data_IF_831253013470
#
_entry.id   IF_831253013470
#
_cell.length_a   1.000
_cell.length_b   1.000
_cell.length_c   1.000
_cell.angle_alpha   90.00
_cell.angle_beta   90.00
_cell.angle_gamma   90.00
#
_symmetry.space_group_name_H-M   'P 1'
#
loop_
_entity.id
_entity.type
_entity.pdbx_description
1 polymer ?
#
# COMPACT_ATOMS: atom_id res chain seq x y z
N UNK A 1 -21.11 28.36 53.60
CA UNK A 1 -22.40 28.64 53.25
C UNK A 1 -22.60 28.88 51.89
N UNK A 2 -22.15 28.78 50.59
CA UNK A 2 -22.45 29.19 49.07
C UNK A 2 -23.59 30.26 48.68
N UNK A 3 -23.45 31.99 48.69
CA UNK A 3 -24.84 32.54 48.65
C UNK A 3 -25.59 32.44 47.48
N UNK A 4 -26.37 31.68 47.36
CA UNK A 4 -27.40 31.20 46.33
C UNK A 4 -27.69 32.45 45.33
N UNK A 5 -27.48 33.37 45.70
CA UNK A 5 -27.30 35.00 44.49
C UNK A 5 -26.41 34.21 43.54
N UNK A 6 -25.30 34.50 44.31
CA UNK A 6 -23.38 34.29 43.44
C UNK A 6 -23.71 32.92 42.62
N UNK A 7 -24.49 31.70 42.82
CA UNK A 7 -24.50 30.89 42.06
C UNK A 7 -25.49 30.73 41.49
N UNK A 8 -26.47 31.30 41.13
CA UNK A 8 -27.73 31.92 40.31
C UNK A 8 -27.41 32.71 38.87
N UNK A 9 -26.40 33.42 39.18
CA UNK A 9 -25.61 34.44 38.36
C UNK A 9 -23.94 33.63 37.57
N UNK A 10 -23.89 32.70 38.21
CA UNK A 10 -22.29 31.98 37.79
C UNK A 10 -22.78 30.94 37.02
N UNK A 11 -23.63 30.51 37.22
CA UNK A 11 -24.21 29.16 36.39
C UNK A 11 -24.71 29.67 34.84
N UNK A 12 -25.26 30.40 34.80
CA UNK A 12 -24.98 30.69 33.21
C UNK A 12 -23.81 31.12 32.22
N UNK A 13 -23.17 31.61 33.08
CA UNK A 13 -21.49 32.17 32.24
C UNK A 13 -20.80 31.20 32.59
N UNK A 14 -21.43 30.27 33.38
CA UNK A 14 -19.98 28.99 33.07
C UNK A 14 -21.02 28.03 32.18
N UNK A 15 -22.36 27.52 32.07
CA UNK A 15 -22.66 26.61 31.05
C UNK A 15 -22.60 27.26 29.65
N UNK A 16 -22.46 28.98 29.48
CA UNK A 16 -22.44 29.22 28.24
C UNK A 16 -20.76 28.86 27.92
N UNK A 17 -19.62 29.36 28.53
CA UNK A 17 -18.29 28.66 28.54
C UNK A 17 -18.16 27.30 28.22
N UNK A 18 -18.67 26.49 28.62
CA UNK A 18 -19.40 24.76 28.70
C UNK A 18 -19.48 24.94 26.90
N UNK A 19 -20.75 25.12 26.34
CA UNK A 19 -21.04 25.51 25.28
C UNK A 19 -20.26 25.95 24.44
N UNK A 20 -19.32 27.24 24.48
CA UNK A 20 -18.47 27.97 23.32
C UNK A 20 -17.30 26.98 23.46
N UNK A 21 -16.84 26.21 24.52
CA UNK A 21 -15.91 25.44 24.52
C UNK A 21 -16.03 23.76 23.57
N UNK A 22 -17.46 23.65 23.96
CA UNK A 22 -17.66 22.10 22.87
C UNK A 22 -18.11 22.89 22.01
N UNK A 23 -18.51 23.96 21.13
CA UNK A 23 -18.56 24.51 19.91
C UNK A 23 -16.99 24.84 19.40
N UNK A 24 -15.87 24.93 19.97
CA UNK A 24 -14.34 25.32 20.04
C UNK A 24 -14.02 23.97 19.18
N UNK A 25 -14.50 22.91 20.22
CA UNK A 25 -14.19 21.49 20.18
C UNK A 25 -14.75 20.86 18.42
N UNK A 26 -15.54 21.67 17.93
CA UNK A 26 -15.82 21.03 16.62
C UNK A 26 -15.54 22.05 15.24
N UNK A 27 -14.57 22.01 15.43
CA UNK A 27 -13.69 22.14 14.58
C UNK A 27 -13.64 21.55 13.30
N UNK A 28 -14.18 21.21 12.48
CA UNK A 28 -14.41 20.17 11.23
C UNK A 28 -13.02 19.96 10.96
N UNK A 29 -12.41 18.64 11.54
CA UNK A 29 -11.68 18.26 11.14
C UNK A 29 -11.05 18.37 9.75
N UNK A 30 -10.28 18.87 9.08
CA UNK A 30 -10.22 19.14 7.91
C UNK A 30 -10.11 18.05 6.66
N UNK A 31 -10.87 17.06 6.12
CA UNK A 31 -10.76 15.80 5.33
C UNK A 31 -9.02 15.95 4.99
N UNK A 32 -8.50 14.58 5.94
CA UNK A 32 -7.00 14.22 5.12
C UNK A 32 -7.50 13.84 4.18
N UNK A 33 -6.56 14.50 2.87
CA UNK A 33 -6.59 14.13 1.76
C UNK A 33 -5.47 13.24 1.72
N UNK A 34 -5.20 12.24 0.99
CA UNK A 34 -4.46 11.14 0.45
C UNK A 34 -3.91 11.81 -1.24
N UNK A 35 -2.81 12.49 -0.89
CA UNK A 35 -2.12 12.45 -2.25
C UNK A 35 -1.10 11.97 -2.51
N UNK A 36 -1.09 10.29 -2.87
CA UNK A 36 -0.38 9.48 -2.56
C UNK A 36 0.34 8.83 -3.62
N UNK A 37 1.83 8.24 -3.83
CA UNK A 37 2.18 7.69 -4.78
C UNK A 37 3.06 6.45 -4.69
N UNK A 38 2.47 5.30 -5.67
CA UNK A 38 3.03 4.08 -5.76
C UNK A 38 5.15 4.85 -6.00
N UNK A 39 5.66 4.33 -5.07
CA UNK A 39 7.75 4.70 -5.89
C UNK A 39 7.78 2.99 -6.13
N UNK A 40 8.49 2.43 -7.36
CA UNK A 40 9.00 1.41 -7.29
C UNK A 40 10.66 1.19 -7.42
N UNK A 41 11.05 0.35 -6.59
CA UNK A 41 11.93 -0.08 -6.84
C UNK A 41 12.39 -1.33 -8.13
N UNK A 42 11.67 -2.00 -8.03
CA UNK A 42 11.61 -3.06 -9.24
C UNK A 42 12.52 -2.83 -10.09
N UNK A 43 13.68 -3.28 -10.54
CA UNK A 43 14.16 -3.43 -11.71
C UNK A 43 14.59 -1.97 -12.13
N UNK A 44 14.58 -1.42 -11.26
CA UNK A 44 15.06 0.14 -11.30
C UNK A 44 13.69 1.24 -12.11
N UNK A 45 12.56 1.27 -12.07
CA UNK A 45 12.00 1.39 -13.08
C UNK A 45 11.33 2.85 -12.08
N UNK A 46 11.12 3.20 -11.07
CA UNK A 46 11.31 4.94 -10.84
C UNK A 46 12.67 5.08 -10.41
N UNK A 47 13.14 4.02 -9.79
CA UNK A 47 14.47 4.44 -9.12
C UNK A 47 15.13 2.72 -8.24
N UNK A 48 16.30 3.12 -8.05
CA UNK A 48 17.38 3.31 -9.01
C UNK A 48 17.73 3.13 -10.48
N UNK A 49 17.94 4.01 -11.30
CA UNK A 49 18.31 4.05 -12.81
C UNK A 49 19.21 3.06 -12.92
N UNK A 50 20.23 2.68 -11.97
CA UNK A 50 21.31 2.23 -11.85
C UNK A 50 22.12 1.98 -10.89
N UNK A 51 22.92 0.59 -10.87
CA UNK A 51 23.66 -0.25 -9.46
C UNK A 51 24.52 1.38 -8.75
N UNK A 52 24.63 1.03 -7.22
CA UNK A 52 25.98 1.83 -6.89
C UNK A 52 26.64 0.97 -6.51
N UNK A 53 27.78 0.58 -7.40
CA UNK A 53 29.19 -0.19 -7.43
C UNK A 53 29.92 0.64 -6.90
N UNK A 54 30.26 1.72 -6.96
CA UNK A 54 31.62 3.02 -6.44
C UNK A 54 30.79 4.24 -5.76
N UNK A 55 31.50 4.93 -4.70
CA UNK A 55 30.74 6.00 -4.00
C UNK A 55 30.17 6.70 -4.94
N UNK A 56 30.82 7.03 -5.80
CA UNK A 56 30.26 8.46 -7.02
C UNK A 56 28.99 7.77 -7.72
N UNK A 57 28.86 6.16 -7.65
CA UNK A 57 27.25 5.49 -8.01
C UNK A 57 26.72 5.66 -7.02
N UNK A 58 27.20 5.36 -5.83
CA UNK A 58 25.66 5.93 -4.70
C UNK A 58 25.31 7.38 -4.25
N UNK A 59 26.66 8.35 -4.67
CA UNK A 59 26.14 9.85 -4.56
C UNK A 59 25.12 10.04 -5.68
N UNK A 60 25.40 9.59 -6.71
CA UNK A 60 24.30 9.60 -7.81
C UNK A 60 22.90 9.22 -7.69
N UNK A 61 22.97 7.90 -6.70
CA UNK A 61 21.54 7.08 -6.41
C UNK A 61 20.85 8.42 -5.53
N UNK A 62 21.51 8.73 -4.47
CA UNK A 62 21.28 9.80 -3.55
C UNK A 62 20.34 11.09 -3.85
N UNK A 63 21.32 11.49 -5.19
CA UNK A 63 20.86 12.90 -5.76
C UNK A 63 19.73 12.63 -6.86
N UNK A 64 19.25 11.41 -7.27
CA UNK A 64 18.63 11.19 -8.30
C UNK A 64 17.21 11.16 -7.39
N UNK A 65 17.12 10.06 -6.33
CA UNK A 65 15.77 9.89 -4.95
C UNK A 65 15.95 11.57 -4.58
N UNK A 66 16.23 12.39 -4.31
CA UNK A 66 16.56 13.70 -4.14
C UNK A 66 15.20 14.42 -4.90
N UNK A 67 16.11 14.88 -6.10
CA UNK A 67 15.33 15.24 -7.26
C UNK A 67 14.40 14.46 -7.41
N UNK A 68 13.49 13.38 -7.60
CA UNK A 68 12.40 12.51 -8.02
C UNK A 68 11.76 13.23 -6.65
N UNK A 69 11.74 13.07 -5.14
CA UNK A 69 11.02 14.03 -4.06
C UNK A 69 10.69 15.16 -4.55
N UNK A 70 12.01 16.01 -4.85
CA UNK A 70 11.46 17.50 -4.95
C UNK A 70 10.45 17.59 -6.12
N UNK A 71 10.01 17.07 -6.86
CA UNK A 71 9.49 16.84 -7.91
C UNK A 71 7.92 16.36 -7.31
N UNK A 72 7.41 15.36 -6.89
CA UNK A 72 7.05 14.78 -6.28
C UNK A 72 6.25 16.26 -4.96
N UNK A 73 6.91 16.92 -4.11
CA UNK A 73 6.40 17.47 -3.38
C UNK A 73 5.77 18.95 -4.02
N UNK A 74 6.53 19.33 -5.20
CA UNK A 74 6.13 20.41 -6.35
C UNK A 74 4.91 19.93 -6.77
N UNK A 75 4.61 18.99 -6.72
CA UNK A 75 3.49 18.49 -7.39
C UNK A 75 2.12 18.07 -6.18
N UNK A 76 2.35 18.42 -5.07
CA UNK A 76 2.12 18.66 -4.04
C UNK A 76 1.51 17.09 -3.05
N UNK A 77 2.36 15.91 -3.42
CA UNK A 77 2.48 14.92 -2.98
C UNK A 77 2.36 14.90 -1.30
N UNK A 78 1.73 14.09 -0.49
CA UNK A 78 1.93 14.10 0.49
C UNK A 78 2.11 12.99 1.31
N UNK A 79 2.26 11.60 0.50
CA UNK A 79 2.51 10.40 0.93
C UNK A 79 3.18 9.66 -0.43
N UNK A 80 4.38 8.56 0.07
CA UNK A 80 5.06 7.73 -0.44
C UNK A 80 4.78 6.78 -0.47
N UNK A 81 4.38 5.14 -0.87
CA UNK A 81 4.78 3.95 -0.82
C UNK A 81 6.07 3.46 -1.59
N UNK A 82 7.10 3.68 -0.73
CA UNK A 82 8.36 3.32 -0.93
C UNK A 82 8.55 1.48 -1.00
N UNK A 83 8.49 1.15 -2.18
CA UNK A 83 8.79 -0.41 -2.35
C UNK A 83 10.02 -1.06 -1.49
N UNK A 84 9.78 -0.85 -0.22
CA UNK A 84 11.01 -1.61 0.32
C UNK A 84 11.10 -3.11 0.60
N UNK A 85 10.22 -3.81 0.03
CA UNK A 85 10.37 -5.56 -0.28
C UNK A 85 9.55 -5.38 -1.64
N UNK A 86 10.30 -6.24 -2.88
CA UNK A 86 10.37 -6.75 -4.16
C UNK A 86 9.82 -7.77 -4.23
N UNK A 87 10.06 -8.68 -4.31
CA UNK A 87 10.07 -10.44 -4.65
C UNK A 87 10.73 -10.79 -4.04
N UNK A 88 10.81 -11.04 -2.37
CA UNK A 88 11.67 -12.13 -1.66
C UNK A 88 13.06 -11.70 -1.94
N UNK A 89 13.23 -10.30 -1.71
CA UNK A 89 14.46 -9.56 -2.06
C UNK A 89 13.95 -7.92 -1.15
N UNK A 90 14.98 -7.34 -0.57
CA UNK A 90 14.78 -6.05 0.04
C UNK A 90 15.47 -4.54 -0.09
N UNK A 91 15.08 -3.68 0.41
CA UNK A 91 15.71 -2.27 -0.30
C UNK A 91 16.56 -1.77 1.21
N UNK A 92 16.54 -2.46 2.51
CA UNK A 92 17.06 -2.75 3.54
C UNK A 92 17.89 -3.00 4.02
N UNK A 93 18.90 -3.16 5.11
CA UNK A 93 19.59 -4.15 6.01
C UNK A 93 18.84 -5.35 6.84
N UNK A 94 18.67 -6.01 6.23
CA UNK A 94 17.32 -6.95 6.78
C UNK A 94 17.95 -8.56 7.12
N UNK A 95 17.64 -8.75 7.93
CA UNK A 95 17.68 -10.03 8.88
C UNK A 95 17.19 -11.45 8.05
N UNK A 96 16.77 -11.05 7.51
CA UNK A 96 15.36 -12.27 6.77
C UNK A 96 15.65 -12.36 5.53
N UNK A 97 15.76 -11.72 4.89
CA UNK A 97 15.58 -11.01 3.14
C UNK A 97 17.17 -10.64 2.51
N UNK A 98 17.06 -11.42 1.69
CA UNK A 98 18.51 -10.63 0.62
C UNK A 98 18.19 -9.43 -0.02
N UNK A 99 19.67 -8.43 -0.20
CA UNK A 99 19.52 -7.37 -1.07
C UNK A 99 19.14 -7.59 -2.42
N UNK A 100 18.20 -6.94 -2.94
CA UNK A 100 17.74 -6.63 -4.41
C UNK A 100 19.15 -6.28 -5.15
N UNK A 101 19.13 -6.95 -6.30
CA UNK A 101 20.18 -6.55 -7.17
C UNK A 101 20.00 -5.39 -7.55
N UNK A 102 18.89 -4.30 -7.97
CA UNK A 102 18.74 -3.19 -7.96
C UNK A 102 19.95 -1.80 -7.53
N UNK A 103 20.00 -2.45 -6.05
CA UNK A 103 20.97 -1.40 -5.14
C UNK A 103 22.33 -1.40 -5.31
N UNK A 104 23.06 -2.67 -5.87
CA UNK A 104 24.25 -2.76 -6.04
C UNK A 104 24.78 -3.89 -7.25
N UNK A 105 23.37 -4.13 -8.40
CA UNK A 105 24.08 -4.88 -9.37
C UNK A 105 24.21 -6.52 -8.82
N UNK A 106 23.89 -6.86 -7.63
CA UNK A 106 23.85 -8.48 -7.24
C UNK A 106 23.21 -8.67 -6.53
N UNK A 107 22.09 -9.41 -6.25
CA UNK A 107 21.48 -10.26 -5.48
C UNK A 107 22.59 -9.95 -4.33
N UNK A 108 21.58 -9.97 -2.59
CA UNK A 108 22.36 -10.28 -1.84
C UNK A 108 23.63 -9.84 -1.16
N UNK A 109 24.01 -8.26 -2.52
CA UNK A 109 25.20 -7.73 -2.01
C UNK A 109 24.66 -5.76 -1.69
N UNK A 110 24.35 -5.91 -0.54
CA UNK A 110 24.57 -4.47 0.36
C UNK A 110 25.19 -3.84 -0.97
N UNK A 111 24.23 -2.50 -1.29
CA UNK A 111 25.08 -1.29 -1.18
C UNK A 111 25.68 -0.63 0.43
N UNK A 112 26.61 0.58 -0.45
CA UNK A 112 27.53 1.34 0.66
C UNK A 112 26.57 2.10 1.92
N UNK A 113 25.10 1.73 1.81
CA UNK A 113 23.81 2.81 2.30
C UNK A 113 23.17 1.98 2.68
N UNK A 114 21.90 2.69 3.63
CA UNK A 114 20.60 2.19 3.74
C UNK A 114 19.90 3.09 2.68
N UNK A 115 19.17 2.35 1.53
CA UNK A 115 18.38 3.20 1.20
C UNK A 115 16.78 2.90 1.23
N UNK A 116 16.66 2.78 2.31
CA UNK A 116 15.42 2.81 3.10
C UNK A 116 15.30 4.27 4.40
N UNK A 117 16.38 4.05 4.82
CA UNK A 117 16.70 5.17 5.86
C UNK A 117 16.85 6.22 5.02
N UNK A 118 17.57 6.35 3.97
CA UNK A 118 17.70 7.64 2.91
C UNK A 118 16.50 8.03 2.37
N UNK A 119 15.72 7.23 1.83
CA UNK A 119 14.46 7.36 1.72
C UNK A 119 13.12 8.36 2.34
N UNK A 120 13.09 7.50 3.77
CA UNK A 120 12.26 8.32 5.17
C UNK A 120 12.97 9.57 5.09
N UNK A 121 14.07 9.83 5.75
CA UNK A 121 14.49 11.26 5.97
C UNK A 121 14.10 11.69 5.05
N UNK A 122 14.96 11.92 3.07
CA UNK A 122 14.42 12.38 2.38
C UNK A 122 13.01 13.21 2.02
N UNK A 123 11.83 11.91 2.51
CA UNK A 123 10.55 12.27 2.35
C UNK A 123 9.90 13.04 3.55
N UNK A 124 10.39 13.01 4.64
CA UNK A 124 10.41 13.56 6.28
C UNK A 124 11.13 14.95 6.13
N UNK A 125 11.81 15.15 5.23
CA UNK A 125 12.22 17.03 4.92
C UNK A 125 11.38 17.54 3.99
N UNK A 126 10.49 16.74 3.20
CA UNK A 126 9.75 17.69 2.50
C UNK A 126 8.30 17.36 3.03
N UNK A 127 8.23 16.73 4.19
CA UNK A 127 6.91 17.03 5.13
C UNK A 127 5.70 16.17 4.25
N UNK A 128 6.41 14.90 3.62
CA UNK A 128 5.62 13.87 3.01
C UNK A 128 5.90 12.81 4.20
N UNK A 129 4.60 12.12 4.08
CA UNK A 129 4.76 10.55 4.92
C UNK A 129 5.61 9.37 4.05
N UNK A 130 6.09 8.26 4.92
CA UNK A 130 6.52 7.28 3.77
C UNK A 130 6.00 6.17 4.58
N UNK A 131 5.52 5.32 3.81
CA UNK A 131 5.27 3.93 3.65
C UNK A 131 5.88 3.23 3.29
N UNK A 132 6.10 2.08 4.22
CA UNK A 132 7.21 1.21 3.52
C UNK A 132 6.41 0.19 2.76
N UNK A 133 6.28 0.15 1.46
CA UNK A 133 5.54 -0.62 0.32
C UNK A 133 6.06 -2.37 0.32
N UNK A 134 5.04 -3.10 0.53
CA UNK A 134 5.77 -4.35 1.25
C UNK A 134 4.77 -5.88 0.08
N UNK A 135 5.25 -5.49 -1.43
CA UNK A 135 4.94 -6.80 -1.90
C UNK A 135 4.72 -8.42 -1.32
N UNK A 136 3.50 -8.79 -0.90
CA UNK A 136 3.63 -9.81 -0.04
C UNK A 136 3.86 -11.08 -0.33
N UNK A 137 2.89 -11.86 -1.24
CA UNK A 137 3.13 -13.24 -1.72
C UNK A 137 3.93 -13.57 -2.15
N UNK A 138 4.06 -12.37 -3.54
CA UNK A 138 4.86 -12.74 -4.66
C UNK A 138 6.50 -12.94 -3.87
N UNK A 139 7.45 -14.02 -4.26
CA UNK A 139 8.38 -14.42 -3.72
C UNK A 139 9.88 -14.09 -4.80
N UNK A 140 10.36 -14.88 -4.61
CA UNK A 140 11.52 -15.19 -5.58
C UNK A 140 11.90 -15.89 -6.90
N UNK A 141 12.17 -14.77 -8.17
CA UNK A 141 12.14 -15.18 -9.25
C UNK A 141 13.35 -16.90 -9.13
N UNK A 142 13.05 -17.49 -10.33
CA UNK A 142 13.92 -18.94 -10.82
C UNK A 142 14.96 -18.02 -10.71
N UNK A 143 15.25 -17.02 -11.66
CA UNK A 143 16.48 -16.32 -11.59
C UNK A 143 17.42 -16.00 -9.87
N UNK A 144 16.54 -15.49 -8.98
CA UNK A 144 17.48 -15.22 -8.20
C UNK A 144 17.55 -16.38 -7.61
N UNK A 145 16.37 -17.51 -7.48
CA UNK A 145 16.74 -18.59 -6.52
C UNK A 145 18.08 -19.67 -7.25
N UNK A 146 18.30 -19.21 -8.00
CA UNK A 146 19.72 -19.66 -9.14
C UNK A 146 20.44 -19.11 -8.57
N UNK A 147 20.86 -17.52 -8.45
CA UNK A 147 22.06 -16.90 -8.02
C UNK A 147 22.29 -16.72 -6.58
N UNK A 148 20.97 -17.02 -5.35
CA UNK A 148 21.09 -17.24 -4.17
C UNK A 148 21.70 -18.38 -3.71
N UNK A 149 21.30 -19.38 -4.43
CA UNK A 149 21.88 -21.11 -3.95
C UNK A 149 21.03 -21.67 -2.61
N UNK A 150 21.89 -21.83 -1.50
CA UNK A 150 20.98 -22.58 -0.79
C UNK A 150 20.85 -21.09 0.44
N UNK A 151 21.31 -19.99 0.27
CA UNK A 151 20.82 -18.91 0.64
C UNK A 151 18.79 -18.33 0.13
N UNK A 152 18.55 -18.69 -0.97
CA UNK A 152 17.41 -18.93 -1.20
C UNK A 152 16.02 -19.30 -0.39
N UNK A 153 14.82 -18.71 0.10
CA UNK A 153 13.99 -19.12 0.85
C UNK A 153 13.37 -20.50 0.16
N UNK A 154 13.08 -20.14 -1.62
CA UNK A 154 12.85 -21.79 -1.97
C UNK A 154 13.36 -22.84 -1.59
N UNK A 155 14.60 -22.81 -1.01
CA UNK A 155 15.12 -24.15 -1.03
C UNK A 155 15.37 -23.91 0.48
N UNK A 156 15.56 -22.83 1.38
CA UNK A 156 15.36 -22.96 2.84
C UNK A 156 14.04 -24.16 2.87
N UNK A 157 12.82 -23.23 2.85
CA UNK A 157 11.53 -23.58 3.22
C UNK A 157 10.50 -23.49 1.80
N UNK A 158 11.03 -24.59 1.36
CA UNK A 158 10.31 -25.22 0.10
C UNK A 158 9.03 -25.29 0.42
N UNK A 159 8.20 -25.64 1.72
CA UNK A 159 7.44 -25.82 2.17
C UNK A 159 6.30 -25.20 2.20
N UNK A 160 6.75 -23.82 2.06
CA UNK A 160 5.99 -22.25 2.17
C UNK A 160 6.13 -22.09 0.56
N UNK A 161 7.01 -22.58 -0.51
CA UNK A 161 6.89 -21.72 -1.79
C UNK A 161 6.13 -22.67 -2.55
N UNK A 162 5.05 -22.12 -3.30
CA UNK A 162 4.06 -22.79 -4.73
C UNK A 162 4.94 -22.10 -6.08
N UNK A 163 5.44 -23.08 -6.95
CA UNK A 163 5.61 -22.29 -8.50
C UNK A 163 4.58 -22.24 -9.06
N UNK A 164 4.95 -20.69 -9.56
CA UNK A 164 4.27 -19.95 -10.31
C UNK A 164 4.44 -18.88 -11.56
N UNK A 165 4.48 -19.57 -13.11
CA UNK A 165 5.32 -18.87 -14.37
C UNK A 165 6.81 -18.90 -14.10
N UNK A 166 7.22 -17.63 -13.58
CA UNK A 166 8.62 -17.47 -13.25
C UNK A 166 9.41 -17.47 -12.31
N UNK A 167 8.38 -17.82 -11.03
CA UNK A 167 8.48 -17.32 -9.63
C UNK A 167 8.09 -18.47 -9.03
N UNK A 168 8.11 -18.15 -7.66
CA UNK A 168 7.79 -18.47 -6.59
C UNK A 168 6.58 -17.59 -5.73
N UNK A 169 5.87 -18.17 -5.20
CA UNK A 169 5.06 -17.44 -4.14
C UNK A 169 4.65 -18.21 -3.34
N UNK A 170 4.63 -17.59 -1.79
CA UNK A 170 4.57 -17.79 -0.96
C UNK A 170 2.62 -18.39 -0.66
N UNK A 171 2.84 -19.36 -0.21
CA UNK A 171 1.30 -20.03 0.12
C UNK A 171 0.60 -19.80 1.23
N UNK A 172 -0.43 -19.17 1.09
CA UNK A 172 -0.66 -18.56 2.37
C UNK A 172 -1.60 -19.32 3.16
N UNK A 173 -1.96 -20.65 2.44
CA UNK A 173 -2.66 -21.78 3.31
C UNK A 173 -1.36 -22.65 4.29
N UNK A 174 -0.12 -22.53 4.16
CA UNK A 174 1.37 -22.47 5.30
C UNK A 174 1.04 -21.76 6.35
N UNK A 175 0.41 -22.08 7.89
CA UNK A 175 0.43 -21.38 8.50
C UNK A 175 2.49 -20.20 9.41
N UNK A 176 2.84 -21.10 8.83
CA UNK A 176 4.39 -20.18 9.18
C UNK A 176 4.81 -19.38 8.04
N UNK A 177 3.41 -18.88 7.11
CA UNK A 177 3.70 -17.89 5.98
C UNK A 177 3.15 -16.60 7.05
N UNK A 178 2.50 -16.93 7.67
CA UNK A 178 1.61 -15.77 8.35
C UNK A 178 3.04 -15.15 9.38
N UNK A 179 3.85 -15.82 10.13
CA UNK A 179 4.73 -15.42 11.18
C UNK A 179 5.55 -14.71 10.05
N UNK A 180 6.37 -15.57 8.83
CA UNK A 180 7.57 -15.12 7.78
C UNK A 180 7.13 -13.47 7.85
N UNK A 181 6.29 -13.08 6.59
CA UNK A 181 5.25 -11.97 6.48
C UNK A 181 5.44 -11.10 7.34
N UNK A 182 4.55 -11.70 8.83
CA UNK A 182 4.85 -10.39 9.99
C UNK A 182 6.25 -10.17 10.59
N UNK A 183 7.04 -11.17 10.25
CA UNK A 183 8.52 -11.02 10.99
C UNK A 183 9.11 -10.14 9.94
N UNK A 184 9.18 -9.72 8.96
CA UNK A 184 9.67 -8.99 7.74
C UNK A 184 8.45 -7.72 8.11
N UNK A 185 7.00 -7.42 7.87
CA UNK A 185 6.44 -6.14 8.73
C UNK A 185 7.04 -5.58 9.97
N UNK A 186 7.41 -6.12 11.39
CA UNK A 186 7.46 -6.27 12.09
C UNK A 186 9.45 -5.80 12.40
N UNK A 187 10.47 -6.13 11.70
CA UNK A 187 11.37 -5.64 11.64
C UNK A 187 11.56 -4.37 10.99
N UNK A 188 11.09 -3.96 9.93
CA UNK A 188 10.61 -2.54 8.97
C UNK A 188 9.98 -1.66 10.07
N UNK A 189 8.82 -2.17 10.89
CA UNK A 189 8.47 -1.46 11.71
C UNK A 189 9.25 -1.39 13.30
N UNK A 190 10.10 -2.20 13.15
CA UNK A 190 11.03 -1.90 14.70
C UNK A 190 12.22 -0.74 14.21
N UNK A 191 12.72 -0.70 12.84
CA UNK A 191 13.97 -0.29 12.79
C UNK A 191 14.15 0.70 12.20
N UNK A 192 12.58 1.13 11.04
CA UNK A 192 12.70 2.29 10.60
C UNK A 192 11.57 3.44 11.19
N UNK A 193 11.76 4.63 11.33
CA UNK A 193 10.71 5.37 11.30
C UNK A 193 9.74 5.93 9.92
N UNK A 194 9.36 5.08 10.19
CA UNK A 194 8.18 4.92 8.75
C UNK A 194 6.42 5.45 9.41
N UNK A 195 5.72 5.99 8.51
CA UNK A 195 4.67 6.76 9.01
C UNK A 195 3.70 5.27 8.94
N UNK A 196 3.96 4.22 7.97
CA UNK A 196 2.91 3.26 7.49
C UNK A 196 4.34 1.73 6.58
N UNK A 197 2.97 1.05 7.04
CA UNK A 197 3.13 -0.19 6.25
C UNK A 197 2.30 -0.35 5.07
N UNK A 198 2.64 -0.14 3.76
CA UNK A 198 1.62 -0.67 2.77
C UNK A 198 1.76 -2.10 1.88
N UNK A 199 0.92 -2.93 2.46
CA UNK A 199 0.74 -4.75 1.41
C UNK A 199 0.11 -3.84 0.59
N UNK A 200 0.80 -4.81 -0.30
CA UNK A 200 0.24 -5.15 -2.05
C UNK A 200 0.65 -6.66 -2.39
N UNK A 201 -0.31 -6.93 -3.27
CA UNK A 201 -0.76 -8.80 -3.38
C UNK A 201 -0.73 -9.44 -2.12
N UNK A 202 -1.04 -8.93 -0.82
CA UNK A 202 -1.47 -10.07 -0.16
C UNK A 202 -2.80 -10.65 -1.11
N UNK A 203 -2.85 -11.40 -1.38
CA UNK A 203 -4.02 -11.95 -2.42
C UNK A 203 -3.30 -13.11 -2.89
N UNK A 204 -4.13 -14.25 -3.26
CA UNK A 204 -4.17 -15.21 -4.23
C UNK A 204 -3.42 -14.74 -6.19
N UNK A 205 -2.84 -15.77 -6.40
CA UNK A 205 -2.29 -15.24 -7.73
C UNK A 205 -3.88 -14.90 -8.82
N UNK A 206 -4.32 -14.19 -9.72
CA UNK A 206 -5.38 -13.65 -10.52
C UNK A 206 -5.69 -15.18 -11.00
N UNK A 207 -4.90 -16.17 -11.55
CA UNK A 207 -5.06 -17.53 -12.11
C UNK A 207 -5.04 -18.32 -11.31
N UNK A 208 -6.11 -18.74 -10.25
CA UNK A 208 -6.51 -20.11 -9.60
C UNK A 208 -5.79 -21.29 -10.09
N UNK A 209 -5.80 -21.40 -11.56
CA UNK A 209 -5.54 -22.77 -12.40
C UNK A 209 -3.91 -22.69 -12.00
N UNK A 210 -2.87 -21.59 -11.96
CA UNK A 210 -1.25 -21.97 -11.94
C UNK A 210 -0.58 -21.91 -10.11
N UNK A 211 -1.70 -21.95 -9.52
CA UNK A 211 -1.31 -21.81 -8.30
C UNK A 211 -1.94 -23.36 -7.37
N UNK A 212 -0.92 -24.27 -7.16
CA UNK A 212 -1.77 -25.56 -6.09
C UNK A 212 -1.22 -25.57 -5.32
N UNK A 213 -2.36 -25.15 -3.76
CA UNK A 213 -2.42 -25.06 -2.85
C UNK A 213 -3.39 -26.80 -2.56
N UNK A 214 -3.22 -27.27 -3.23
CA UNK A 214 -3.77 -28.38 -2.89
C UNK A 214 -3.31 -29.95 -1.81
N UNK A 215 -2.00 -29.82 -1.95
CA UNK A 215 -1.83 -30.34 -0.58
C UNK A 215 -1.95 -29.47 0.63
N UNK A 216 -1.70 -28.28 0.94
CA UNK A 216 -2.15 -27.81 1.67
C UNK A 216 -3.54 -27.90 2.09
N UNK A 217 -3.94 -27.91 1.22
CA UNK A 217 -5.63 -27.52 2.04
C UNK A 217 -5.95 -28.82 2.35
N UNK A 218 -5.47 -30.28 2.00
CA UNK A 218 -5.76 -31.63 2.04
C UNK A 218 -5.06 -31.22 3.41
N UNK A 219 -4.09 -30.79 3.82
CA UNK A 219 -3.31 -30.57 5.42
C UNK A 219 -4.17 -29.65 6.31
N UNK A 220 -4.26 -28.65 5.73
CA UNK A 220 -4.69 -27.74 6.49
C UNK A 220 -6.37 -27.35 6.83
N UNK A 221 -7.53 -27.57 5.56
CA UNK A 221 -8.34 -27.37 5.56
C UNK A 221 -9.91 -27.56 6.27
N UNK A 222 -9.53 -29.21 6.91
CA UNK A 222 -10.34 -29.60 7.67
C UNK A 222 -11.55 -29.45 7.24
N UNK A 223 -11.85 -29.60 5.76
CA UNK A 223 -13.87 -29.87 5.57
C UNK A 223 -13.77 -28.74 5.29
N UNK A 224 -13.53 -27.41 5.43
CA UNK A 224 -14.07 -26.03 5.08
C UNK A 224 -14.08 -25.43 3.63
N UNK A 225 -14.77 -25.22 3.42
CA UNK A 225 -15.31 -24.89 1.74
C UNK A 225 -13.77 -23.96 1.21
N UNK A 226 -13.36 -24.58 0.07
CA UNK A 226 -11.99 -23.88 -0.31
C UNK A 226 -12.23 -22.31 -0.22
N UNK A 227 -12.81 -21.66 -1.18
CA UNK A 227 -12.54 -20.43 -0.90
C UNK A 227 -13.18 -19.53 0.40
N UNK A 228 -13.55 -20.18 1.27
CA UNK A 228 -13.86 -19.21 2.16
C UNK A 228 -12.31 -19.87 3.50
N UNK A 229 -11.84 -21.28 3.02
CA UNK A 229 -10.33 -21.44 3.93
C UNK A 229 -9.23 -20.69 3.10
N UNK A 230 -9.13 -20.53 1.61
CA UNK A 230 -8.34 -19.34 1.28
C UNK A 230 -8.44 -17.93 1.78
N UNK A 231 -9.59 -17.59 2.12
CA UNK A 231 -10.13 -15.92 2.27
C UNK A 231 -9.66 -15.84 3.87
N UNK A 232 -9.65 -16.70 4.65
CA UNK A 232 -9.23 -17.34 5.86
C UNK A 232 -7.96 -17.10 6.36
N UNK A 233 -6.92 -17.81 5.49
CA UNK A 233 -5.59 -17.92 5.28
C UNK A 233 -4.79 -16.91 5.19
N UNK A 234 -5.77 -15.80 3.93
CA UNK A 234 -5.20 -14.34 3.29
C UNK A 234 -5.55 -13.52 4.76
N UNK A 235 -6.76 -13.46 5.44
CA UNK A 235 -6.88 -12.78 6.90
C UNK A 235 -6.40 -12.86 7.73
N UNK A 236 -5.42 -14.27 8.05
CA UNK A 236 -4.57 -14.73 9.03
C UNK A 236 -3.21 -13.87 8.95
N UNK A 237 -2.81 -13.95 7.75
CA UNK A 237 -1.20 -13.15 7.50
C UNK A 237 -1.67 -12.05 7.37
N UNK A 238 -2.50 -11.12 7.41
CA UNK A 238 -2.80 -9.72 7.73
C UNK A 238 -3.07 -10.18 8.55
N UNK A 239 -3.86 -10.32 10.14
CA UNK A 239 -4.01 -10.08 11.39
C UNK A 239 -2.40 -10.09 11.88
N UNK A 240 -1.59 -11.49 11.50
CA UNK A 240 -0.19 -11.68 12.05
C UNK A 240 0.44 -10.24 11.83
N UNK A 241 0.41 -9.82 10.64
CA UNK A 241 1.34 -8.57 10.39
C UNK A 241 0.91 -7.08 11.06
N UNK A 242 -0.39 -7.13 10.92
CA UNK A 242 -0.88 -6.28 12.02
C UNK A 242 -0.72 -6.16 13.67
N UNK A 243 -0.78 -7.31 14.23
CA UNK A 243 0.12 -7.60 15.58
C UNK A 243 1.08 -7.00 15.28
N UNK A 244 2.23 -7.51 14.39
CA UNK A 244 3.85 -7.24 14.41
C UNK A 244 3.85 -6.01 14.37
N UNK A 245 3.52 -5.22 13.63
CA UNK A 245 3.26 -3.95 13.31
C UNK A 245 2.98 -2.68 14.34
N UNK A 246 1.65 -3.05 14.90
CA UNK A 246 1.00 -2.56 15.87
C UNK A 246 1.73 -3.09 17.49
N UNK A 247 2.56 -3.66 17.14
CA UNK A 247 3.29 -4.25 18.87
C UNK A 247 4.37 -3.26 18.79
N UNK A 248 5.28 -2.69 17.58
CA UNK A 248 6.41 -2.03 17.36
C UNK A 248 6.21 -0.78 17.44
N UNK A 249 5.11 -0.40 16.72
CA UNK A 249 5.08 1.04 16.31
C UNK A 249 3.55 1.26 16.43
N UNK A 250 2.51 1.42 17.42
CA UNK A 250 1.30 1.50 17.59
C UNK A 250 0.35 2.34 16.73
N UNK A 251 1.35 3.60 16.51
CA UNK A 251 0.00 4.70 15.26
C UNK A 251 1.01 4.46 14.02
N UNK A 252 2.16 3.46 13.84
CA UNK A 252 2.33 2.88 11.84
C UNK A 252 0.61 2.60 11.38
N UNK A 253 0.58 3.53 10.09
CA UNK A 253 -0.82 3.00 9.27
C UNK A 253 -0.35 1.67 8.58
N UNK A 254 -1.01 0.77 8.73
CA UNK A 254 -1.44 -0.53 8.07
C UNK A 254 -2.48 -0.07 6.62
N UNK A 255 -2.19 -0.51 5.85
CA UNK A 255 -2.50 -0.15 4.40
C UNK A 255 -2.93 -1.40 3.20
N UNK A 256 -3.89 -1.44 2.53
CA UNK A 256 -3.42 -2.15 1.52
C UNK A 256 -3.86 -1.98 -0.04
N UNK A 257 -3.71 -2.04 -1.24
CA UNK A 257 -3.90 -1.94 -2.43
C UNK A 257 -4.70 -3.51 -2.62
N UNK A 258 -6.21 -3.21 -2.65
CA UNK A 258 -6.80 -4.48 -3.38
C UNK A 258 -7.17 -4.21 -4.53
N UNK A 259 -7.77 -5.61 -5.40
CA UNK A 259 -8.00 -5.02 -6.41
C UNK A 259 -9.26 -4.21 -6.73
N UNK A 260 -9.29 -3.71 -7.92
CA UNK A 260 -10.63 -2.40 -7.56
C UNK A 260 -11.71 -2.52 -7.71
N UNK A 261 -12.41 -3.77 -7.81
CA UNK A 261 -13.59 -4.20 -7.70
C UNK A 261 -13.34 -4.96 -6.51
N UNK A 262 -14.51 -5.09 -5.45
CA UNK A 262 -14.90 -5.50 -4.31
C UNK A 262 -15.42 -6.85 -4.54
N UNK A 263 -16.27 -7.02 -4.86
CA UNK A 263 -16.99 -7.99 -5.45
C UNK A 263 -18.01 -7.20 -7.17
N UNK A 264 -18.47 -8.87 -7.31
CA UNK A 264 -19.39 -8.24 -8.95
C UNK A 264 -20.53 -7.49 -7.93
N UNK A 265 -21.03 -6.70 -9.28
CA UNK A 265 -22.64 -5.87 -9.05
C UNK A 265 -23.40 -6.31 -9.47
N UNK A 266 -24.27 -6.72 -9.18
CA UNK A 266 -25.61 -6.38 -10.10
C UNK A 266 -26.62 -6.21 -10.96
N UNK A 267 -26.04 -4.65 -10.77
CA UNK A 267 -26.24 -3.54 -12.12
C UNK A 267 -25.43 -3.69 -12.72
N UNK A 268 -24.52 -3.80 -12.66
CA UNK A 268 -23.05 -3.84 -13.48
C UNK A 268 -22.65 -4.94 -14.41
N UNK A 269 -22.82 -4.83 -15.82
CA UNK A 269 -21.94 -5.86 -16.25
C UNK A 269 -20.69 -6.39 -16.70
N UNK A 270 -19.93 -5.71 -15.96
CA UNK A 270 -18.11 -5.87 -15.46
C UNK A 270 -18.41 -7.19 -14.66
N UNK A 271 -17.89 -8.59 -14.99
CA UNK A 271 -18.33 -9.61 -14.12
C UNK A 271 -16.74 -10.12 -13.84
N UNK A 272 -16.78 -11.49 -13.22
CA UNK A 272 -15.63 -11.90 -12.73
C UNK A 272 -14.17 -11.01 -12.08
N UNK A 273 -13.05 -11.22 -12.61
CA UNK A 273 -12.18 -10.46 -11.50
C UNK A 273 -12.40 -9.51 -10.55
N UNK A 274 -12.19 -10.00 -9.41
CA UNK A 274 -12.86 -9.30 -7.88
C UNK A 274 -11.87 -9.56 -6.49
N UNK A 275 -11.93 -8.56 -6.28
CA UNK A 275 -10.85 -8.57 -4.33
C UNK A 275 -11.34 -9.75 -3.74
N UNK A 276 -12.54 -10.20 -3.47
CA UNK A 276 -13.13 -11.07 -2.56
C UNK A 276 -13.07 -12.44 -3.30
N UNK A 277 -13.40 -12.47 -4.40
CA UNK A 277 -13.78 -13.95 -4.91
C UNK A 277 -13.23 -14.74 -5.68
N UNK A 278 -12.64 -13.90 -6.72
CA UNK A 278 -11.41 -14.04 -7.40
C UNK A 278 -9.83 -14.65 -6.88
N UNK A 279 -9.23 -13.87 -6.17
CA UNK A 279 -8.11 -13.55 -5.44
C UNK A 279 -8.18 -14.14 -3.74
N UNK A 280 -9.61 -14.09 -3.35
CA UNK A 280 -9.64 -14.46 -1.83
C UNK A 280 -8.99 -12.89 -0.66
N UNK A 281 -9.49 -11.86 -1.06
CA UNK A 281 -8.64 -10.16 -0.51
C UNK A 281 -10.09 -9.74 0.12
N UNK A 282 -10.50 -10.47 1.35
CA UNK A 282 -11.57 -9.22 2.29
C UNK A 282 -10.91 -8.55 2.65
N UNK A 283 -10.58 -7.52 2.19
CA UNK A 283 -9.96 -6.31 2.29
C UNK A 283 -10.91 -5.20 2.95
N UNK A 284 -12.75 -5.22 2.73
CA UNK A 284 -13.99 -4.57 3.49
C UNK A 284 -13.61 -5.14 4.50
N UNK A 285 -13.44 -6.70 5.21
CA UNK A 285 -13.70 -7.34 6.61
C UNK A 285 -12.62 -6.81 7.51
N UNK A 286 -11.41 -6.48 6.61
CA UNK A 286 -9.68 -6.40 7.22
C UNK A 286 -9.92 -4.95 7.95
N UNK A 287 -10.86 -4.02 7.10
CA UNK A 287 -11.18 -2.75 7.17
C UNK A 287 -11.75 -2.09 8.36
N UNK A 288 -13.08 -2.84 8.06
CA UNK A 288 -14.04 -2.53 9.01
C UNK A 288 -13.49 -3.33 10.63
N UNK A 289 -13.10 -4.79 10.67
CA UNK A 289 -12.50 -4.86 11.76
C UNK A 289 -11.39 -4.03 12.34
N UNK A 290 -10.87 -2.83 11.71
CA UNK A 290 -9.55 -2.20 12.22
C UNK A 290 -8.32 -2.95 11.73
N UNK A 291 -8.47 -3.90 10.82
CA UNK A 291 -6.92 -4.58 10.89
C UNK A 291 -5.85 -3.70 10.20
N UNK A 292 -7.09 -2.77 9.25
CA UNK A 292 -5.90 -1.91 8.16
C UNK A 292 -6.97 -0.47 8.80
N UNK A 293 -5.59 0.44 8.00
CA UNK A 293 -5.85 1.45 8.47
C UNK A 293 -7.04 2.94 7.17
N UNK A 294 -6.21 1.79 5.83
CA UNK A 294 -6.48 2.65 4.96
C UNK A 294 -6.39 1.64 3.29
N UNK A 295 -7.42 1.78 2.73
CA UNK A 295 -7.57 1.28 1.67
C UNK A 295 -7.37 1.83 0.16
N UNK A 296 -6.87 1.25 -0.54
CA UNK A 296 -6.08 1.56 -1.85
C UNK A 296 -6.87 1.29 -2.83
N UNK A 297 -7.94 0.91 -3.57
CA UNK A 297 -8.40 -0.06 -4.54
C UNK A 297 -7.84 0.30 -5.91
N UNK A 298 -6.79 -0.75 -6.67
CA UNK A 298 -6.29 -0.63 -7.96
C UNK A 298 -7.66 -0.23 -9.09
N UNK A 299 -7.79 0.93 -9.12
CA UNK A 299 -9.28 1.25 -9.60
C UNK A 299 -8.80 1.74 -11.36
N UNK A 300 -8.06 0.93 -12.19
CA UNK A 300 -7.10 1.09 -13.19
C UNK A 300 -8.27 1.48 -14.41
N UNK A 301 -9.60 1.54 -14.33
CA UNK A 301 -10.90 1.88 -15.29
C UNK A 301 -11.06 3.11 -15.81
N UNK A 302 -11.71 3.12 -16.52
CA UNK A 302 -12.46 4.03 -17.30
C UNK A 302 -13.96 4.80 -16.54
N UNK A 303 -14.43 5.49 -16.86
CA UNK A 303 -15.61 5.90 -15.91
C UNK A 303 -16.72 5.44 -15.59
N UNK A 304 -17.14 4.42 -16.43
CA UNK A 304 -18.30 3.69 -17.01
C UNK A 304 -17.61 2.40 -16.19
N UNK A 305 -16.89 1.76 -15.55
CA UNK A 305 -16.46 1.00 -14.45
C UNK A 305 -15.60 1.62 -13.23
N UNK A 306 -15.08 2.83 -13.72
CA UNK A 306 -14.83 3.44 -12.35
C UNK A 306 -15.65 3.56 -11.13
N UNK A 307 -16.96 4.73 -11.51
CA UNK A 307 -17.71 5.46 -10.51
C UNK A 307 -18.36 4.27 -9.64
N UNK A 308 -19.16 2.81 -10.52
CA UNK A 308 -20.26 1.85 -9.85
C UNK A 308 -18.71 1.43 -8.71
N UNK A 309 -18.02 0.96 -9.21
CA UNK A 309 -17.14 0.29 -7.70
C UNK A 309 -16.48 1.40 -6.69
N UNK A 310 -15.83 2.52 -7.15
CA UNK A 310 -16.10 3.70 -5.97
C UNK A 310 -16.86 3.77 -5.21
N UNK A 311 -18.09 3.85 -5.41
CA UNK A 311 -19.55 3.81 -5.04
C UNK A 311 -19.43 2.85 -3.70
N UNK A 312 -19.02 1.47 -4.74
CA UNK A 312 -19.52 0.07 -3.72
C UNK A 312 -18.13 -0.04 -2.47
N UNK A 313 -17.14 0.64 -2.47
CA UNK A 313 -16.18 0.12 -2.00
C UNK A 313 -16.79 1.75 -0.47
N UNK A 314 -16.71 2.64 -1.10
CA UNK A 314 -17.97 3.55 -0.18
C UNK A 314 -18.86 3.55 0.86
N UNK A 315 -19.75 2.66 -0.18
CA UNK A 315 -21.19 2.11 1.05
C UNK A 315 -20.86 1.01 1.51
N UNK A 316 -19.59 0.15 1.37
CA UNK A 316 -19.43 -1.03 2.15
C UNK A 316 -18.24 -0.30 3.51
N UNK A 317 -17.99 0.80 3.56
CA UNK A 317 -16.56 1.20 4.19
C UNK A 317 -16.83 3.00 4.56
N UNK A 318 -18.23 3.26 4.91
CA UNK A 318 -18.61 4.64 5.44
C UNK A 318 -17.75 5.54 6.21
N UNK A 319 -17.20 5.10 7.07
CA UNK A 319 -16.54 5.94 8.23
C UNK A 319 -15.09 5.31 7.87
N UNK A 320 -14.29 4.74 6.77
CA UNK A 320 -13.24 4.60 6.79
C UNK A 320 -12.36 5.15 5.59
N UNK A 321 -11.12 5.41 5.58
CA UNK A 321 -10.35 5.58 4.66
C UNK A 321 -10.36 4.65 3.21
N UNK A 322 -10.95 4.68 2.29
CA UNK A 322 -10.62 4.46 0.79
C UNK A 322 -10.40 5.31 0.30
N UNK A 323 -8.89 5.19 -0.71
CA UNK A 323 -8.59 6.15 -1.63
C UNK A 323 -8.47 5.28 -3.18
N UNK A 324 -9.51 5.48 -4.05
CA UNK A 324 -9.09 5.09 -5.22
C UNK A 324 -7.68 5.45 -6.14
N UNK A 325 -6.64 4.10 -6.08
CA UNK A 325 -5.61 4.18 -7.37
C UNK A 325 -6.27 4.33 -8.51
N UNK A 326 -5.28 5.28 -9.25
CA UNK A 326 -5.64 5.75 -10.64
C UNK A 326 -4.52 5.27 -11.51
N UNK A 327 -4.67 4.30 -12.44
CA UNK A 327 -3.10 3.69 -13.30
C UNK A 327 -3.15 5.05 -14.24
N UNK A 328 -2.54 5.52 -13.47
CA UNK A 328 -2.15 7.03 -14.35
C UNK A 328 -0.88 6.58 -15.40
N UNK A 329 -0.02 5.32 -15.59
CA UNK A 329 0.73 4.37 -16.17
C UNK A 329 0.57 4.44 -17.44
N UNK A 330 -1.05 3.89 -17.40
CA UNK A 330 -1.61 3.56 -18.70
C UNK A 330 -2.17 5.11 -19.25
N UNK A 331 -1.89 6.36 -19.45
CA UNK A 331 -2.20 7.22 -19.90
C UNK A 331 -1.24 7.83 -21.12
N UNK A 332 -1.59 7.89 -22.25
CA UNK A 332 -1.08 8.46 -23.19
C UNK A 332 -1.69 10.19 -22.91
N UNK A 333 -0.54 11.14 -23.59
CA UNK A 333 -1.01 12.31 -23.41
C UNK A 333 -2.50 12.99 -23.42
N UNK A 334 -3.29 12.66 -24.20
CA UNK A 334 -4.27 12.46 -24.79
C UNK A 334 -5.34 11.93 -23.63
N UNK A 335 -5.32 10.97 -22.91
CA UNK A 335 -5.86 10.32 -21.75
C UNK A 335 -5.60 11.10 -20.54
N UNK A 336 -4.66 11.72 -20.50
CA UNK A 336 -4.25 12.67 -19.02
C UNK A 336 -5.59 13.78 -19.04
N UNK A 337 -6.23 14.29 -20.03
CA UNK A 337 -7.58 15.09 -20.02
C UNK A 337 -8.75 13.99 -19.21
N UNK A 338 -8.92 12.89 -19.68
CA UNK A 338 -9.88 12.23 -18.87
C UNK A 338 -9.48 12.01 -17.55
N UNK A 339 -8.74 11.75 -16.89
CA UNK A 339 -8.43 12.02 -15.84
C UNK A 339 -8.51 13.05 -14.81
N UNK A 340 -8.05 14.06 -15.69
CA UNK A 340 -8.49 15.49 -14.99
C UNK A 340 -10.53 16.01 -15.63
N UNK A 341 -10.98 15.28 -16.18
CA UNK A 341 -12.19 15.46 -16.46
C UNK A 341 -12.73 14.33 -15.70
N UNK A 342 -12.37 13.42 -15.26
CA UNK A 342 -12.60 12.38 -13.82
C UNK A 342 -12.47 13.30 -12.22
N UNK A 343 -11.81 14.09 -12.51
CA UNK A 343 -11.36 14.56 -10.97
C UNK A 343 -12.74 15.56 -10.69
N UNK A 344 -12.92 16.32 -12.26
CA UNK A 344 -14.05 17.66 -11.84
C UNK A 344 -15.32 17.05 -12.19
N UNK A 345 -15.27 15.78 -12.36
CA UNK A 345 -17.00 14.89 -12.70
C UNK A 345 -17.18 14.41 -11.11
N UNK A 346 -15.84 14.42 -10.43
CA UNK A 346 -15.74 13.84 -8.79
C UNK A 346 -16.07 14.81 -7.51
N UNK A 347 -15.54 16.08 -8.17
CA UNK A 347 -15.87 17.31 -7.76
C UNK A 347 -17.42 17.58 -7.35
N UNK A 348 -18.62 17.14 -8.63
CA UNK A 348 -19.51 17.08 -8.41
C UNK A 348 -20.30 16.09 -7.97
N UNK A 349 -19.70 15.22 -7.42
CA UNK A 349 -20.19 14.00 -6.51
C UNK A 349 -20.74 14.98 -5.34
N UNK A 350 -21.81 14.43 -4.67
CA UNK A 350 -22.44 14.85 -3.07
C UNK A 350 -20.92 15.18 -2.14
N UNK A 351 -21.32 15.96 -1.51
CA UNK A 351 -19.93 16.09 -0.59
C UNK A 351 -19.48 15.11 0.16
N UNK A 352 -20.08 14.23 0.64
CA UNK A 352 -20.45 12.80 1.22
C UNK A 352 -19.51 12.06 0.63
N UNK A 353 -19.18 12.15 -1.00
CA UNK A 353 -18.24 11.78 -1.90
C UNK A 353 -17.30 11.96 -2.20
N UNK A 354 -17.25 13.49 -2.16
CA UNK A 354 -15.88 14.74 -2.64
C UNK A 354 -14.85 14.28 -0.85
N UNK A 355 -14.84 13.68 -0.17
CA UNK A 355 -13.84 13.29 0.26
C UNK A 355 -12.80 12.77 -0.37
N UNK A 356 -12.75 12.53 -1.55
CA UNK A 356 -12.19 12.44 -2.72
C UNK A 356 -10.59 12.05 -2.10
N UNK A 357 -10.25 10.99 -1.19
CA UNK A 357 -8.94 10.89 -1.14
C UNK A 357 -8.39 9.82 -2.64
N UNK A 358 -7.48 10.95 -3.18
CA UNK A 358 -7.19 10.33 -4.70
C UNK A 358 -5.20 9.79 -4.25
N UNK A 359 -5.23 8.43 -5.23
CA UNK A 359 -3.97 7.86 -5.32
C UNK A 359 -3.56 7.65 -6.92
N UNK A 360 -2.00 8.22 -7.08
CA UNK A 360 -1.63 8.00 -9.01
C UNK A 360 -0.32 6.64 -8.06
N UNK A 361 -0.40 5.90 -9.37
CA UNK A 361 0.56 5.09 -9.01
C UNK A 361 1.48 5.23 -10.60
N UNK A 362 2.86 5.77 -10.11
CA UNK A 362 3.43 5.75 -11.14
C UNK A 362 4.02 4.42 -11.64
N UNK A 363 4.44 4.10 -12.92
CA UNK A 363 5.07 2.92 -13.24
C UNK A 363 6.22 3.76 -14.23
N UNK A 364 7.41 2.95 -14.07
CA UNK A 364 8.51 3.33 -15.23
C UNK A 364 8.08 4.06 -16.21
N UNK A 365 8.35 5.27 -16.28
CA UNK A 365 8.27 5.49 -17.66
C UNK A 365 9.67 6.03 -18.29
N UNK A 366 9.85 5.93 -20.25
CA UNK A 366 10.93 6.24 -20.18
C UNK A 366 11.03 8.18 -19.99
N UNK A 367 12.14 8.89 -20.24
CA UNK A 367 12.52 10.03 -19.63
C UNK A 367 11.25 11.26 -20.35
N UNK A 368 10.75 10.60 -21.53
CA UNK A 368 9.64 11.32 -21.71
C UNK A 368 8.82 11.25 -21.35
N UNK A 369 8.57 9.80 -20.58
CA UNK A 369 6.66 9.80 -19.88
C UNK A 369 7.16 10.37 -18.80
N UNK A 370 7.80 10.55 -18.22
CA UNK A 370 8.23 11.17 -16.53
C UNK A 370 7.77 13.03 -16.58
N UNK A 371 8.39 13.41 -17.88
CA UNK A 371 7.81 14.65 -17.52
C UNK A 371 6.08 14.61 -18.12
N UNK A 372 5.87 13.61 -18.18
CA UNK A 372 4.01 13.76 -18.83
C UNK A 372 3.60 13.62 -17.31
N UNK A 373 4.00 12.74 -16.70
CA UNK A 373 3.31 12.13 -15.08
C UNK A 373 3.13 13.26 -14.40
N UNK A 374 4.74 13.91 -14.45
CA UNK A 374 4.83 14.83 -13.11
C UNK A 374 3.83 16.28 -13.93
N UNK A 375 3.88 16.85 -14.98
CA UNK A 375 2.93 17.74 -16.04
C UNK A 375 1.83 17.67 -15.47
N UNK A 376 1.31 16.49 -15.23
CA UNK A 376 -0.28 15.92 -14.89
C UNK A 376 -0.47 15.70 -13.47
N UNK A 377 0.20 15.44 -12.81
CA UNK A 377 0.53 15.76 -11.06
C UNK A 377 -0.08 17.17 -10.46
N UNK A 378 0.93 17.96 -11.71
CA UNK A 378 1.16 19.57 -11.10
C UNK A 378 -0.31 20.05 -12.34
N UNK A 379 -1.11 19.52 -13.07
CA UNK A 379 -2.65 20.14 -13.37
C UNK A 379 -3.17 19.67 -12.93
N UNK A 380 -3.26 18.23 -11.61
CA UNK A 380 -4.11 17.86 -10.74
C UNK A 380 -4.05 18.48 -9.38
N UNK A 381 -3.48 19.86 -9.01
CA UNK A 381 -3.44 20.62 -7.99
C UNK A 381 -3.46 21.93 -8.23
#
# INVERSE_FOLDING_TARGET
>A
LIDKEAMRKILPTFLALLVSLAAAAQTPLLPREYRAVWFTTLQGLDWPRKPATTAAATERQKQELCSLFDQLQAAGINTVFFQARIRGTVAYPSRIEPWDAVFAGRVGRSPDYDPLAFAIDEAHKRGMELHAWVVAFPSEKFATVKALGRQSLARRRPEMCCKSDDQYILDPGVPETADYLASICGEIARNYDIDGIHLDYIRYPESAVAFNDSKTYRKYGYGQPLAQWRRDNVSRVVRAIHKAVKREKPWAKLSCSPVGKYADLPRQSSKGWNARDAVYQDAVAWLNDGLMDALFPMMYFDGQHFYPFVLDWRERCPERAVAPGLGIYFLSKNEAQLVARRRQSAAHLPAQLADGRLCALPHAFSDRQHQGALRLAQAFL
#
